data_IF_739420006315
#
_entry.id   IF_739420006315
#
_cell.length_a   1.000
_cell.length_b   1.000
_cell.length_c   1.000
_cell.angle_alpha   90.00
_cell.angle_beta   90.00
_cell.angle_gamma   90.00
#
_symmetry.space_group_name_H-M   'P 1'
#
loop_
_entity.id
_entity.type
_entity.pdbx_description
1 polymer ?
#
# COMPACT_ATOMS: atom_id res chain seq x y z
N UNK A 1 27.80 -6.70 -8.24
CA UNK A 1 25.94 -6.66 -8.79
C UNK A 1 25.17 -6.20 -7.92
N UNK A 2 25.18 -5.72 -6.54
CA UNK A 2 24.29 -5.06 -5.71
C UNK A 2 24.32 -3.83 -6.00
N UNK A 3 25.82 -2.87 -6.31
CA UNK A 3 25.65 -2.02 -7.18
C UNK A 3 24.86 -1.68 -8.26
N UNK A 4 24.97 -2.59 -9.80
CA UNK A 4 24.87 -2.79 -10.70
C UNK A 4 23.14 -2.65 -10.63
N UNK A 5 22.65 -3.25 -9.37
CA UNK A 5 21.08 -3.36 -8.91
C UNK A 5 20.30 -2.28 -8.59
N UNK A 6 21.22 -1.33 -7.83
CA UNK A 6 20.50 -0.42 -7.41
C UNK A 6 21.04 0.69 -8.52
N UNK A 7 22.18 1.32 -9.00
CA UNK A 7 22.14 1.73 -10.41
C UNK A 7 20.62 1.99 -11.17
N UNK A 8 20.40 0.78 -11.74
CA UNK A 8 19.63 0.19 -12.92
C UNK A 8 18.12 0.43 -12.08
N UNK A 9 17.71 0.25 -11.13
CA UNK A 9 16.81 0.77 -10.14
C UNK A 9 16.43 2.56 -9.73
N UNK A 10 17.52 2.77 -9.81
CA UNK A 10 17.78 4.52 -9.80
C UNK A 10 17.26 5.16 -10.94
N UNK A 11 17.98 4.50 -12.10
CA UNK A 11 17.64 5.19 -13.69
C UNK A 11 15.97 5.31 -13.60
N UNK A 12 15.33 4.55 -13.11
CA UNK A 12 14.04 4.16 -13.19
C UNK A 12 13.31 5.05 -11.68
N UNK A 13 14.13 5.57 -11.47
CA UNK A 13 13.80 6.22 -9.96
C UNK A 13 13.24 5.99 -8.20
N UNK A 14 13.74 4.09 -8.95
CA UNK A 14 13.01 2.95 -8.37
C UNK A 14 14.24 3.22 -6.70
N UNK A 15 14.03 2.57 -5.49
CA UNK A 15 14.92 2.80 -4.78
C UNK A 15 14.83 0.99 -4.32
N UNK A 16 16.12 0.49 -3.76
CA UNK A 16 15.78 -1.19 -2.98
C UNK A 16 16.72 -1.02 -1.93
N UNK A 17 16.27 -1.94 -1.24
CA UNK A 17 17.17 -2.67 -0.70
C UNK A 17 17.70 -3.87 -0.03
N UNK A 18 18.93 -5.03 -0.08
CA UNK A 18 19.19 -5.91 -0.18
C UNK A 18 19.49 -6.65 1.20
N UNK A 19 18.94 -7.13 1.87
CA UNK A 19 19.32 -7.77 3.34
C UNK A 19 19.33 -9.28 3.48
N UNK A 20 20.11 -9.81 4.55
CA UNK A 20 20.26 -11.21 4.49
C UNK A 20 18.88 -12.05 4.49
N UNK A 21 18.93 -13.38 4.23
CA UNK A 21 17.41 -14.37 4.53
C UNK A 21 17.51 -14.58 5.74
N UNK A 22 17.93 -14.21 6.52
CA UNK A 22 18.33 -14.42 8.16
C UNK A 22 17.27 -14.06 9.26
N UNK A 23 17.02 -12.78 8.23
CA UNK A 23 15.76 -11.67 9.11
C UNK A 23 14.21 -11.82 8.83
N UNK A 24 14.01 -12.90 8.09
CA UNK A 24 13.40 -13.53 7.53
C UNK A 24 12.27 -13.84 9.09
N UNK A 25 13.22 -14.83 9.91
CA UNK A 25 12.68 -15.22 10.96
C UNK A 25 12.57 -14.15 12.12
N UNK A 26 12.99 -12.92 12.23
CA UNK A 26 13.51 -11.57 13.23
C UNK A 26 12.06 -10.84 12.73
N UNK A 27 11.46 -10.29 11.44
CA UNK A 27 10.11 -9.91 10.92
C UNK A 27 8.65 -11.11 11.62
N UNK A 28 8.86 -12.61 11.76
CA UNK A 28 7.68 -13.39 12.21
C UNK A 28 7.85 -12.76 13.31
N UNK A 29 9.17 -13.32 14.15
CA UNK A 29 9.09 -12.51 15.81
C UNK A 29 8.30 -11.25 16.19
N UNK A 30 8.77 -10.36 14.75
CA UNK A 30 7.99 -8.77 15.36
C UNK A 30 6.45 -9.14 15.83
N UNK A 31 5.86 -9.54 14.04
CA UNK A 31 5.14 -9.38 13.89
C UNK A 31 4.13 -10.65 14.78
N UNK A 32 4.58 -11.80 15.19
CA UNK A 32 3.97 -12.81 15.90
C UNK A 32 3.58 -11.80 17.93
N UNK A 33 5.41 -10.83 18.04
CA UNK A 33 5.52 -10.27 19.29
C UNK A 33 4.36 -9.31 19.85
N UNK A 34 3.94 -8.45 18.80
CA UNK A 34 3.15 -7.61 18.34
C UNK A 34 1.86 -8.13 18.46
N UNK A 35 1.22 -9.10 18.04
CA UNK A 35 -0.32 -10.21 18.63
C UNK A 35 0.71 -10.49 19.80
N UNK A 36 0.63 -11.28 20.48
CA UNK A 36 1.02 -11.87 21.63
C UNK A 36 0.92 -10.53 23.06
N UNK A 37 1.79 -9.24 22.48
CA UNK A 37 1.31 -7.86 23.83
C UNK A 37 -0.58 -7.73 23.01
N UNK A 38 -1.01 -8.33 21.91
CA UNK A 38 -2.37 -7.43 21.96
C UNK A 38 -2.30 -6.19 21.46
N UNK A 39 -1.20 -6.11 20.69
CA UNK A 39 -1.08 -4.47 20.04
C UNK A 39 -2.14 -4.57 18.59
N UNK A 40 -2.50 -6.01 18.54
CA UNK A 40 -3.21 -5.88 17.16
C UNK A 40 -4.35 -6.08 17.61
N UNK A 41 -5.65 -5.71 17.10
CA UNK A 41 -7.09 -5.89 17.37
C UNK A 41 -7.01 -7.43 16.38
N UNK A 42 -8.01 -8.39 17.03
CA UNK A 42 -7.99 -9.39 16.72
C UNK A 42 -8.79 -9.69 15.00
N UNK A 43 -9.75 -9.49 14.21
CA UNK A 43 -10.68 -9.06 13.70
C UNK A 43 -8.99 -8.81 12.25
N UNK A 44 -8.53 -7.46 12.74
CA UNK A 44 -7.75 -6.55 11.89
C UNK A 44 -7.04 -7.77 11.87
N UNK A 45 -5.88 -8.72 12.89
CA UNK A 45 -4.70 -9.14 12.60
C UNK A 45 -5.15 -10.83 11.54
N UNK A 46 -6.07 -11.31 12.02
CA UNK A 46 -6.89 -12.58 11.05
C UNK A 46 -6.77 -12.02 9.70
N UNK A 47 -7.28 -10.56 8.72
CA UNK A 47 -7.49 -10.21 7.93
C UNK A 47 -6.39 -9.99 6.81
N UNK A 48 -5.39 -9.16 8.21
CA UNK A 48 -4.07 -8.84 7.45
C UNK A 48 -3.19 -9.35 7.86
N UNK A 49 -3.05 -9.98 8.32
CA UNK A 49 -1.47 -10.94 8.39
C UNK A 49 -1.39 -12.20 8.62
N UNK A 50 -2.50 -12.75 8.08
CA UNK A 50 -2.35 -14.38 8.23
C UNK A 50 -1.75 -15.41 6.75
N UNK A 51 -2.08 -14.01 5.79
CA UNK A 51 -1.72 -14.59 4.29
C UNK A 51 -0.21 -14.48 4.19
N UNK A 52 1.10 -13.75 5.08
CA UNK A 52 1.97 -13.44 4.96
C UNK A 52 2.73 -15.21 5.62
N UNK A 53 3.72 -14.93 4.93
CA UNK A 53 4.95 -16.33 4.87
C UNK A 53 5.80 -16.22 5.14
N UNK A 54 6.19 -16.47 5.83
CA UNK A 54 8.15 -16.40 6.64
C UNK A 54 8.54 -17.78 6.48
N UNK A 55 8.73 -18.16 5.25
CA UNK A 55 9.05 -19.60 4.92
C UNK A 55 9.82 -19.70 3.45
N UNK A 56 10.74 -20.57 3.33
CA UNK A 56 11.35 -20.19 1.75
C UNK A 56 10.21 -20.39 0.68
N UNK A 57 10.17 -20.13 -0.25
CA UNK A 57 9.24 -20.24 -1.57
C UNK A 57 9.71 -22.01 -2.52
N UNK A 58 9.19 -22.55 -2.32
CA UNK A 58 9.75 -24.03 -3.34
C UNK A 58 10.13 -23.72 -4.31
N UNK A 59 9.85 -22.88 -4.95
CA UNK A 59 10.31 -21.95 -6.60
C UNK A 59 11.61 -21.24 -5.97
N UNK A 60 12.56 -21.51 -5.00
CA UNK A 60 13.94 -20.87 -4.80
C UNK A 60 14.05 -21.19 -3.44
N UNK A 61 14.35 -22.30 -3.06
CA UNK A 61 14.62 -23.31 -1.74
C UNK A 61 15.95 -22.71 -1.07
N UNK A 62 16.45 -22.04 -2.30
CA UNK A 62 18.26 -21.56 -1.79
C UNK A 62 18.13 -19.59 -1.69
N UNK A 63 17.51 -19.33 -1.62
CA UNK A 63 17.05 -18.08 -1.09
C UNK A 63 18.36 -17.43 -0.18
N UNK A 64 18.92 -16.62 -0.49
CA UNK A 64 19.85 -16.18 0.40
C UNK A 64 20.10 -14.77 1.37
N UNK A 65 18.75 -13.97 0.21
CA UNK A 65 18.43 -12.29 0.46
C UNK A 65 16.96 -12.00 0.15
N UNK A 66 16.52 -11.07 1.02
CA UNK A 66 15.55 -10.26 0.78
C UNK A 66 15.84 -9.22 0.06
N UNK A 67 15.15 -8.65 -0.84
CA UNK A 67 14.98 -7.45 -1.85
C UNK A 67 13.89 -6.91 -1.40
N UNK A 68 13.86 -5.62 -0.39
CA UNK A 68 12.88 -4.88 -0.90
C UNK A 68 12.75 -3.59 -1.99
N UNK A 69 11.98 -3.02 -2.27
CA UNK A 69 11.69 -2.29 -3.28
C UNK A 69 11.11 -0.75 -3.17
N UNK A 70 11.41 0.11 -3.68
CA UNK A 70 10.41 1.30 -3.23
C UNK A 70 9.70 1.84 -4.50
N UNK A 71 8.81 1.85 -5.27
CA UNK A 71 8.16 2.07 -6.65
C UNK A 71 7.57 3.74 -6.11
N UNK A 72 8.23 4.95 -6.71
CA UNK A 72 7.24 6.22 -6.61
C UNK A 72 5.97 5.83 -7.42
N UNK A 73 4.59 6.44 -7.02
CA UNK A 73 3.45 6.18 -7.23
C UNK A 73 2.67 7.85 -7.19
N UNK A 74 1.63 7.90 -8.00
CA UNK A 74 0.98 9.32 -7.85
C UNK A 74 -0.28 8.65 -7.43
N UNK A 75 -1.40 10.00 -6.62
CA UNK A 75 -2.74 9.66 -7.05
C UNK A 75 -3.08 9.76 -7.92
N UNK A 76 -4.68 8.83 -8.26
CA UNK A 76 -4.56 8.85 -9.23
C UNK A 76 -6.41 9.31 -9.05
N UNK A 77 -6.89 10.14 -10.17
CA UNK A 77 -8.32 11.00 -9.90
C UNK A 77 -9.52 9.89 -10.77
N UNK A 78 -10.51 9.58 -10.00
CA UNK A 78 -11.22 9.09 -10.58
C UNK A 78 -12.57 10.01 -10.95
N UNK A 79 -13.27 10.42 -11.98
CA UNK A 79 -14.50 11.18 -11.73
C UNK A 79 -15.71 10.22 -12.49
N UNK A 80 -16.98 10.58 -11.30
CA UNK A 80 -18.12 10.11 -11.66
C UNK A 80 -19.25 11.67 -11.87
N UNK A 81 -20.42 11.23 -12.38
CA UNK A 81 -21.24 12.26 -12.73
C UNK A 81 -22.34 11.52 -12.07
N UNK A 82 -23.15 12.54 -10.93
CA UNK A 82 -24.10 11.96 -10.69
C UNK A 82 -24.87 12.99 -10.17
N UNK A 83 -26.08 12.80 -10.74
CA UNK A 83 -27.62 13.50 -10.51
C UNK A 83 -27.00 15.69 -11.10
N UNK A 84 -26.43 14.89 -12.19
CA UNK A 84 -26.11 16.69 -13.27
C UNK A 84 -24.44 16.93 -12.61
N UNK A 85 -24.12 16.36 -11.05
CA UNK A 85 -22.86 16.89 -10.90
C UNK A 85 -21.66 15.86 -11.21
N UNK A 86 -20.57 16.69 -11.05
CA UNK A 86 -18.92 16.03 -11.33
C UNK A 86 -18.31 15.88 -10.14
N UNK A 87 -18.29 14.65 -9.39
CA UNK A 87 -17.11 14.29 -8.60
C UNK A 87 -16.08 13.57 -8.83
N UNK A 88 -15.11 14.76 -8.81
CA UNK A 88 -13.59 14.03 -8.51
C UNK A 88 -13.06 13.32 -7.19
N UNK A 89 -12.81 12.15 -7.32
CA UNK A 89 -12.41 11.51 -6.58
C UNK A 89 -11.43 10.63 -6.53
N UNK A 90 -10.32 10.91 -5.49
CA UNK A 90 -8.85 10.27 -5.58
C UNK A 90 -8.83 8.86 -4.93
N UNK A 91 -7.62 8.24 -5.64
CA UNK A 91 -6.98 7.02 -5.27
C UNK A 91 -5.72 6.96 -4.55
N UNK A 92 -5.46 7.05 -3.41
CA UNK A 92 -3.74 6.78 -2.64
C UNK A 92 -3.11 5.97 -3.65
N UNK A 93 -1.62 6.31 -3.68
CA UNK A 93 -1.11 6.06 -4.79
C UNK A 93 -0.24 4.00 -4.89
N UNK A 94 -0.94 3.87 -4.06
CA UNK A 94 -0.70 2.22 -3.49
C UNK A 94 -2.31 1.16 -4.25
N UNK A 95 -2.91 1.89 -5.00
CA UNK A 95 -4.41 0.53 -5.23
C UNK A 95 -4.22 0.63 -6.40
N UNK A 96 -4.04 1.68 -7.73
CA UNK A 96 -3.82 1.86 -9.30
C UNK A 96 -2.66 0.82 -9.83
N UNK A 97 -3.19 0.20 -10.83
CA UNK A 97 -1.63 -0.72 -10.93
C UNK A 97 -1.28 -1.70 -10.46
N UNK A 98 -1.41 -2.22 -8.78
CA UNK A 98 -0.38 -2.55 -8.14
C UNK A 98 -0.26 -3.96 -8.76
N UNK A 99 -0.53 -4.27 -9.49
CA UNK A 99 0.01 -5.93 -9.88
C UNK A 99 0.53 -5.82 -11.30
N UNK A 100 0.49 -5.11 -12.26
CA UNK A 100 1.51 -4.87 -13.34
C UNK A 100 2.54 -3.89 -12.57
N UNK A 101 2.30 -3.18 -11.89
CA UNK A 101 3.63 -2.38 -10.95
C UNK A 101 4.46 -3.84 -10.65
N UNK A 102 3.63 -4.72 -9.35
CA UNK A 102 4.71 -5.92 -8.96
C UNK A 102 5.49 -6.62 -9.49
N UNK A 103 4.70 -6.79 -11.11
CA UNK A 103 5.20 -7.81 -12.34
C UNK A 103 6.33 -6.82 -12.98
N UNK A 104 5.95 -5.52 -13.64
CA UNK A 104 7.35 -4.89 -13.78
C UNK A 104 8.56 -5.18 -12.89
N UNK A 105 7.96 -4.72 -11.66
CA UNK A 105 9.45 -5.02 -10.82
C UNK A 105 10.23 -6.37 -10.63
N UNK A 106 9.10 -7.51 -10.70
CA UNK A 106 9.94 -8.44 -10.95
C UNK A 106 10.55 -8.88 -11.77
N UNK A 107 9.97 -8.48 -13.10
CA UNK A 107 10.49 -8.69 -14.75
C UNK A 107 12.10 -7.75 -14.49
N UNK A 108 11.84 -7.07 -14.13
CA UNK A 108 12.94 -6.29 -14.25
C UNK A 108 14.20 -6.88 -12.73
N UNK A 109 14.22 -7.12 -11.90
CA UNK A 109 14.75 -7.95 -11.49
C UNK A 109 15.45 -9.33 -12.10
N UNK A 110 14.21 -10.21 -11.82
CA UNK A 110 14.81 -11.04 -13.27
C UNK A 110 15.71 -11.18 -14.27
N UNK A 111 15.28 -9.88 -14.64
CA UNK A 111 15.89 -9.64 -16.14
C UNK A 111 17.92 -8.71 -15.82
N UNK A 112 17.73 -7.95 -14.28
CA UNK A 112 19.34 -7.59 -14.04
C UNK A 112 19.91 -8.47 -13.15
N UNK A 113 19.61 -9.58 -12.82
CA UNK A 113 19.78 -10.33 -11.64
C UNK A 113 20.28 -12.29 -12.68
N UNK A 114 19.48 -12.63 -13.59
CA UNK A 114 19.32 -13.54 -14.51
C UNK A 114 20.56 -13.75 -15.42
N UNK A 115 21.10 -12.38 -15.99
CA UNK A 115 22.02 -12.32 -16.65
C UNK A 115 23.71 -12.70 -15.89
N UNK A 116 23.56 -12.61 -14.35
CA UNK A 116 24.87 -13.35 -13.60
C UNK A 116 24.23 -14.52 -12.55
N UNK A 117 23.12 -15.09 -13.38
CA UNK A 117 22.65 -16.17 -12.92
C UNK A 117 21.76 -16.70 -11.89
N UNK A 118 21.51 -14.98 -11.17
CA UNK A 118 20.76 -15.24 -9.67
C UNK A 118 18.85 -15.31 -10.20
N UNK A 119 17.97 -15.38 -9.24
CA UNK A 119 17.02 -15.85 -9.18
C UNK A 119 16.39 -14.51 -8.16
N UNK A 120 14.83 -14.73 -8.85
CA UNK A 120 13.83 -13.89 -7.64
C UNK A 120 12.32 -14.62 -7.84
N UNK A 121 11.63 -14.20 -6.76
CA UNK A 121 10.43 -14.89 -6.62
C UNK A 121 9.88 -13.92 -5.46
N UNK A 122 8.40 -13.77 -5.87
CA UNK A 122 7.83 -12.89 -5.28
C UNK A 122 7.61 -13.47 -3.64
N UNK A 123 7.79 -12.49 -2.64
CA UNK A 123 7.95 -12.33 -1.20
C UNK A 123 6.67 -11.75 -0.61
N UNK A 124 5.49 -12.84 0.07
CA UNK A 124 4.43 -12.45 1.50
C UNK A 124 5.18 -11.85 2.55
N UNK A 125 5.49 -10.21 2.42
CA UNK A 125 6.20 -10.37 3.92
C UNK A 125 6.01 -9.13 4.30
N UNK A 126 5.97 -8.46 5.73
CA UNK A 126 5.10 -6.88 6.19
C UNK A 126 5.99 -6.16 5.34
N UNK A 127 6.15 -5.54 4.24
CA UNK A 127 7.02 -5.07 3.33
C UNK A 127 7.20 -3.56 4.23
N UNK A 128 6.23 -2.56 4.75
CA UNK A 128 6.83 -2.01 5.87
C UNK A 128 7.96 -1.81 6.57
N UNK A 129 7.41 -2.86 7.25
CA UNK A 129 8.88 -3.21 8.27
C UNK A 129 9.87 -4.02 7.81
N UNK A 130 9.92 -4.60 6.72
CA UNK A 130 11.15 -4.66 6.16
C UNK A 130 11.85 -3.97 5.19
N UNK A 131 11.31 -3.12 4.73
CA UNK A 131 11.71 -1.80 4.46
C UNK A 131 12.14 -0.50 5.58
N UNK A 132 11.54 -0.08 6.38
CA UNK A 132 12.17 -0.02 7.50
C UNK A 132 13.31 -0.23 8.48
N UNK A 133 13.50 -2.33 8.17
CA UNK A 133 14.46 -2.91 9.20
C UNK A 133 15.82 -2.54 8.10
N UNK A 134 15.68 -2.44 6.70
CA UNK A 134 16.46 -2.67 5.71
C UNK A 134 17.40 -1.09 5.84
N UNK A 135 16.94 -0.51 6.15
CA UNK A 135 17.18 1.24 6.15
C UNK A 135 17.00 2.11 4.98
N UNK A 136 15.59 1.26 3.92
CA UNK A 136 15.06 1.61 2.72
C UNK A 136 14.35 2.90 3.36
N UNK A 137 13.57 2.85 4.48
CA UNK A 137 12.53 4.27 4.79
C UNK A 137 12.64 4.15 6.65
N UNK A 138 11.76 5.13 6.85
CA UNK A 138 11.42 5.32 8.53
C UNK A 138 10.01 5.51 8.89
N UNK A 139 9.39 5.00 9.98
CA UNK A 139 8.05 5.47 9.99
C UNK A 139 7.60 6.41 10.03
N UNK A 140 6.52 6.84 10.13
CA UNK A 140 5.89 8.02 10.25
C UNK A 140 5.32 7.49 11.63
N UNK A 141 4.43 8.87 12.36
CA UNK A 141 4.06 8.80 13.77
C UNK A 141 2.27 8.25 13.34
N UNK A 142 1.75 8.27 11.88
CA UNK A 142 0.86 7.40 10.92
C UNK A 142 1.35 6.02 10.34
N UNK A 143 2.03 5.63 11.31
CA UNK A 143 2.47 4.12 10.92
C UNK A 143 2.79 3.95 9.28
N UNK A 144 2.78 4.42 8.62
CA UNK A 144 2.97 4.46 6.77
C UNK A 144 4.65 4.74 6.67
N UNK A 145 5.03 3.77 6.12
CA UNK A 145 6.41 3.80 5.57
C UNK A 145 6.58 5.23 4.73
N UNK A 146 8.02 6.07 5.01
CA UNK A 146 8.61 7.63 4.35
C UNK A 146 10.10 7.17 3.62
N UNK A 147 9.50 7.04 2.33
CA UNK A 147 11.41 6.49 1.62
C UNK A 147 12.14 8.23 1.00
N UNK A 148 13.04 8.64 1.36
CA UNK A 148 13.56 9.67 1.39
C UNK A 148 13.83 10.04 -0.58
N UNK A 149 12.97 11.19 -0.38
CA UNK A 149 12.37 11.57 -2.17
C UNK A 149 11.62 11.27 -2.77
N UNK A 150 10.37 10.17 -2.24
CA UNK A 150 9.22 9.51 -2.06
C UNK A 150 8.31 10.31 -0.87
N UNK A 151 8.69 10.55 -0.22
CA UNK A 151 7.38 10.94 0.88
C UNK A 151 7.36 9.41 1.47
N UNK A 152 5.57 9.16 0.97
CA UNK A 152 4.59 8.01 1.29
C UNK A 152 4.29 7.89 -0.15
N UNK A 153 4.07 8.54 -0.87
CA UNK A 153 4.08 8.59 -2.21
C UNK A 153 4.29 7.19 -3.20
N UNK A 154 4.13 5.93 -2.87
CA UNK A 154 5.08 4.82 -3.40
C UNK A 154 4.70 3.60 -3.01
N UNK A 155 4.95 2.30 -3.62
CA UNK A 155 4.40 1.09 -3.33
C UNK A 155 5.83 0.28 -2.86
N UNK A 156 5.40 0.04 -2.31
CA UNK A 156 6.81 -1.44 -1.75
C UNK A 156 6.14 -2.51 -2.12
N UNK A 157 7.82 -3.73 -2.41
CA UNK A 157 7.19 -4.73 -3.39
C UNK A 157 8.27 -5.64 -2.37
N UNK A 158 8.59 -6.89 -2.35
CA UNK A 158 9.46 -7.48 -1.63
C UNK A 158 9.66 -9.02 -2.49
N UNK A 159 10.91 -9.49 -2.61
CA UNK A 159 11.31 -10.68 -3.25
C UNK A 159 12.26 -11.53 -2.32
N UNK A 160 12.26 -12.49 -2.75
CA UNK A 160 13.14 -13.58 -1.95
C UNK A 160 14.72 -13.82 -3.40
N UNK A 161 15.45 -14.30 -2.97
CA UNK A 161 16.49 -13.94 -3.81
C UNK A 161 17.75 -15.04 -3.15
N UNK A 162 18.40 -15.87 -4.77
CA UNK A 162 19.52 -16.33 -4.06
C UNK A 162 20.97 -15.72 -4.42
N UNK A 163 20.38 -14.09 -4.50
CA UNK A 163 22.17 -13.18 -4.64
C UNK A 163 22.77 -13.42 -3.45
N UNK A 164 23.72 -13.32 -3.12
CA UNK A 164 24.20 -13.15 -1.76
C UNK A 164 24.04 -11.91 -1.25
N UNK A 165 23.72 -11.67 0.28
CA UNK A 165 23.82 -10.54 0.86
C UNK A 165 25.38 -9.86 1.23
N UNK A 166 25.96 -8.85 1.10
CA UNK A 166 26.80 -8.34 1.12
C UNK A 166 27.18 -7.58 1.70
N UNK A 167 26.38 -6.50 2.16
CA UNK A 167 25.86 -5.93 2.99
C UNK A 167 25.12 -5.76 3.69
N UNK A 168 24.64 -6.34 4.73
CA UNK A 168 23.18 -6.45 5.24
C UNK A 168 23.30 -5.36 6.45
N UNK A 169 22.38 -4.35 6.02
CA UNK A 169 22.21 -3.17 6.46
C UNK A 169 20.69 -3.47 7.19
N UNK A 170 20.95 -4.35 8.32
CA UNK A 170 19.97 -4.52 9.15
C UNK A 170 19.85 -3.87 11.03
N UNK A 171 18.68 -3.06 10.80
CA UNK A 171 18.77 -1.89 11.83
C UNK A 171 17.34 -1.62 12.67
N UNK A 172 17.60 -1.25 13.68
CA UNK A 172 16.43 -1.02 14.77
C UNK A 172 15.25 -0.41 14.03
N UNK A 173 14.62 -0.60 14.42
CA UNK A 173 13.03 0.37 13.89
C UNK A 173 13.47 2.24 13.76
N UNK A 174 13.08 2.70 12.86
CA UNK A 174 13.39 4.33 13.05
C UNK A 174 11.74 5.11 12.69
N UNK A 175 11.69 5.74 13.48
CA UNK A 175 10.90 6.62 13.52
C UNK A 175 11.33 7.72 12.21
N UNK A 176 10.88 8.49 11.75
CA UNK A 176 11.54 10.09 11.10
C UNK A 176 11.65 11.29 12.53
N UNK A 177 13.12 11.44 12.08
CA UNK A 177 13.15 12.18 13.21
C UNK A 177 12.39 13.86 13.26
N UNK A 178 11.61 14.00 11.76
CA UNK A 178 10.47 15.02 11.37
C UNK A 178 9.36 15.00 12.69
N UNK A 179 8.87 13.69 13.07
CA UNK A 179 7.96 12.83 13.56
C UNK A 179 7.96 13.66 14.79
N UNK A 180 9.04 13.74 15.99
CA UNK A 180 9.54 13.92 16.99
C UNK A 180 8.31 15.28 17.50
N UNK A 181 8.42 16.33 17.27
CA UNK A 181 7.59 17.30 17.45
C UNK A 181 6.60 18.00 16.74
N UNK A 182 5.69 16.91 15.98
CA UNK A 182 4.54 16.62 14.71
C UNK A 182 3.44 15.97 15.11
N UNK A 183 2.36 16.80 15.33
CA UNK A 183 1.16 15.66 15.44
C UNK A 183 0.17 16.13 14.49
N UNK A 184 0.61 16.26 13.07
CA UNK A 184 -0.35 16.95 12.14
C UNK A 184 -0.91 15.88 11.66
N UNK A 185 -0.77 14.66 12.08
CA UNK A 185 -1.37 13.07 11.34
C UNK A 185 -2.70 13.27 12.66
N UNK A 186 -2.22 13.13 13.70
CA UNK A 186 -3.04 12.79 14.98
C UNK A 186 -3.98 13.69 14.98
N UNK A 187 -3.88 14.80 14.63
CA UNK A 187 -4.90 16.13 14.92
C UNK A 187 -5.98 16.24 13.18
N UNK A 188 -5.24 15.38 12.41
CA UNK A 188 -6.04 15.29 11.15
C UNK A 188 -6.79 13.98 11.16
N UNK A 189 -6.52 12.61 11.99
CA UNK A 189 -6.97 11.94 11.82
C UNK A 189 -8.68 11.64 12.57
N UNK A 190 -9.29 11.75 11.47
CA UNK A 190 -11.18 11.88 11.89
C UNK A 190 -11.48 10.39 13.27
N UNK A 191 -11.56 9.42 13.22
CA UNK A 191 -11.42 8.37 13.72
C UNK A 191 -10.77 8.40 14.88
N UNK A 192 -9.52 8.92 15.36
CA UNK A 192 -8.18 8.54 16.24
C UNK A 192 -7.92 7.18 16.21
N UNK A 193 -7.76 7.05 14.90
CA UNK A 193 -7.02 5.58 15.16
C UNK A 193 -5.22 6.11 15.16
N UNK A 194 -4.61 7.14 15.26
CA UNK A 194 -3.31 7.63 14.90
C UNK A 194 -3.52 8.24 16.63
N UNK A 195 -3.12 7.64 17.54
CA UNK A 195 -2.78 8.48 18.95
C UNK A 195 -0.86 8.83 19.66
N UNK A 196 -0.75 9.31 20.47
CA UNK A 196 0.37 9.57 20.83
C UNK A 196 1.01 8.58 22.10
N UNK A 197 -0.23 7.61 22.06
CA UNK A 197 0.39 6.79 23.34
C UNK A 197 0.83 5.49 23.02
N UNK A 198 1.10 5.49 21.43
CA UNK A 198 1.57 3.75 21.00
C UNK A 198 2.43 3.83 19.49
N UNK A 199 3.13 3.33 19.11
CA UNK A 199 3.89 3.36 18.22
C UNK A 199 3.25 2.81 16.30
N UNK A 200 1.95 1.74 17.14
CA UNK A 200 1.13 1.26 16.23
C UNK A 200 -0.43 1.84 16.03
N UNK A 201 -0.69 2.17 15.10
CA UNK A 201 -2.28 2.93 14.97
C UNK A 201 -3.20 1.80 15.54
N UNK A 202 -4.60 2.18 15.81
CA UNK A 202 -5.59 1.59 16.16
C UNK A 202 -6.37 0.89 14.93
N UNK A 203 -5.38 -0.07 13.91
CA UNK A 203 -6.16 -0.34 12.54
C UNK A 203 -7.44 -0.61 12.47
N UNK A 204 -8.28 -1.33 13.27
CA UNK A 204 -9.38 -1.68 13.54
C UNK A 204 -10.16 -0.32 13.50
N UNK A 205 -9.75 0.96 13.91
CA UNK A 205 -10.38 2.16 13.49
C UNK A 205 -10.28 3.33 12.57
N UNK A 206 -9.07 2.51 11.90
CA UNK A 206 -8.28 3.17 10.74
C UNK A 206 -9.98 3.22 9.29
N UNK A 207 -10.13 3.96 8.60
CA UNK A 207 -11.08 4.25 7.32
C UNK A 207 -10.59 3.13 6.32
N UNK A 208 -9.33 3.45 6.45
CA UNK A 208 -8.66 2.44 5.48
C UNK A 208 -9.22 0.51 5.53
N UNK A 209 -9.27 -0.22 6.54
CA UNK A 209 -9.59 -1.35 7.09
C UNK A 209 -10.88 -1.13 6.42
N UNK A 210 -11.74 -0.35 6.90
CA UNK A 210 -12.75 -0.38 6.56
C UNK A 210 -13.39 -0.72 4.68
N UNK A 211 -13.14 0.30 4.57
CA UNK A 211 -13.54 0.33 3.58
C UNK A 211 -12.59 -0.12 2.40
N UNK A 212 -11.71 -0.73 2.66
CA UNK A 212 -10.87 -2.32 1.70
C UNK A 212 -11.59 -3.74 1.94
N UNK A 213 -12.53 -3.71 2.65
CA UNK A 213 -12.86 -5.18 3.09
C UNK A 213 -14.21 -5.18 2.11
N UNK A 214 -14.16 -6.62 1.70
CA UNK A 214 -15.07 -6.88 1.04
C UNK A 214 -17.12 -5.90 1.64
N UNK A 215 -17.32 -5.91 -0.06
CA UNK A 215 -18.25 -5.35 -0.37
C UNK A 215 -19.36 -5.30 0.58
N UNK A 216 -19.98 -6.81 0.67
CA UNK A 216 -20.83 -7.01 1.47
C UNK A 216 -20.58 -6.59 3.37
N UNK A 217 -19.65 -6.15 3.81
CA UNK A 217 -18.98 -6.10 5.05
C UNK A 217 -19.93 -4.55 5.43
N UNK A 218 -20.89 -4.03 6.00
CA UNK A 218 -21.66 -2.56 6.17
C UNK A 218 -20.35 -1.75 6.98
N UNK A 219 -19.99 -0.52 6.50
CA UNK A 219 -19.45 0.39 7.11
C UNK A 219 -20.63 0.17 9.48
N UNK A 220 -19.32 0.28 9.86
CA UNK A 220 -19.55 0.79 11.10
C UNK A 220 -20.67 1.41 11.69
N UNK A 221 -21.51 1.50 12.12
CA UNK A 221 -22.16 2.59 12.75
C UNK A 221 -21.61 4.04 13.41
N UNK A 222 -20.64 3.81 14.12
CA UNK A 222 -19.90 4.91 14.67
C UNK A 222 -18.80 5.32 13.74
N UNK A 223 -18.45 4.80 11.93
CA UNK A 223 -17.77 5.45 11.52
C UNK A 223 -18.81 6.52 10.10
N UNK A 224 -18.52 7.91 10.56
CA UNK A 224 -18.97 9.20 10.29
C UNK A 224 -19.02 9.03 8.44
N UNK A 225 -20.35 8.86 7.54
CA UNK A 225 -19.78 9.08 5.73
C UNK A 225 -19.03 10.11 5.87
N UNK A 226 -19.06 11.23 6.49
CA UNK A 226 -18.50 12.75 5.84
C UNK A 226 -16.75 12.64 6.22
N UNK A 227 -16.53 11.29 7.11
CA UNK A 227 -14.93 11.29 6.60
C UNK A 227 -14.66 10.43 5.62
N UNK A 228 -15.12 9.51 4.90
CA UNK A 228 -14.05 9.25 3.91
C UNK A 228 -14.11 10.44 2.76
N UNK A 229 -12.69 9.91 2.41
CA UNK A 229 -12.12 10.97 1.65
C UNK A 229 -11.60 10.62 -0.16
N UNK A 230 -11.45 9.32 0.37
CA UNK A 230 -11.04 8.74 -1.06
C UNK A 230 -12.33 7.61 -1.31
N UNK A 231 -11.90 6.98 -2.95
CA UNK A 231 -13.08 6.07 -3.26
C UNK A 231 -12.43 4.76 -2.67
N UNK A 232 -10.99 4.31 -2.34
CA UNK A 232 -10.19 3.53 -1.40
C UNK A 232 -9.60 3.81 -0.48
N UNK A 233 -9.35 3.62 0.55
CA UNK A 233 -8.26 3.83 1.59
C UNK A 233 -8.71 5.04 1.91
N UNK A 234 -7.16 5.92 2.55
CA UNK A 234 -7.45 7.17 3.52
C UNK A 234 -6.30 8.31 2.89
N UNK A 235 -6.72 9.26 3.00
CA UNK A 235 -5.24 10.35 2.44
C UNK A 235 -5.66 11.17 4.03
N UNK A 236 -6.10 11.32 5.15
CA UNK A 236 -6.06 12.27 5.69
C UNK A 236 -4.82 12.57 6.66
N UNK A 237 -4.35 11.43 7.12
CA UNK A 237 -2.84 11.54 7.75
C UNK A 237 -1.91 12.21 6.52
N UNK A 238 -1.72 11.59 5.61
CA UNK A 238 -0.78 12.08 4.20
C UNK A 238 -0.83 12.90 3.70
N UNK A 239 -2.35 13.62 3.55
CA UNK A 239 -2.27 15.26 2.93
C UNK A 239 -1.69 16.46 3.98
N UNK A 240 -2.18 16.05 5.50
CA UNK A 240 -1.20 16.86 6.41
C UNK A 240 0.50 16.47 6.62
N UNK A 241 0.99 15.86 6.29
CA UNK A 241 2.37 15.50 6.28
C UNK A 241 3.26 16.36 5.96
N UNK A 242 4.18 17.11 6.48
CA UNK A 242 5.05 18.39 5.71
C UNK A 242 6.27 17.22 4.84
N UNK A 243 6.35 15.99 4.88
CA UNK A 243 7.14 15.22 4.29
C UNK A 243 6.78 14.85 3.25
N UNK A 244 5.46 14.89 2.46
CA UNK A 244 4.40 14.55 1.56
C UNK A 244 3.79 16.06 0.44
N UNK A 245 4.36 16.99 1.05
CA UNK A 245 4.15 18.40 0.55
C UNK A 245 4.30 18.20 -0.99
N UNK A 246 5.47 17.84 -1.64
CA UNK A 246 5.97 18.12 -2.83
C UNK A 246 5.51 16.72 -3.52
N UNK A 247 4.68 15.95 -3.07
CA UNK A 247 4.14 15.08 -3.89
C UNK A 247 2.12 15.08 -4.10
N UNK A 248 2.16 16.50 -3.08
CA UNK A 248 0.49 16.23 -3.02
C UNK A 248 -0.35 16.63 -4.11
N UNK A 249 0.42 17.54 -5.53
CA UNK A 249 -0.34 17.75 -6.57
C UNK A 249 0.06 16.40 -7.77
N UNK A 250 0.73 15.92 -7.07
CA UNK A 250 1.37 14.66 -8.23
C UNK A 250 -0.25 13.74 -8.13
N UNK A 251 -0.98 14.08 -9.57
CA UNK A 251 -2.56 12.89 -9.51
C UNK A 251 -2.53 12.98 -10.94
N UNK A 252 -2.75 11.65 -11.34
CA UNK A 252 -3.12 11.01 -12.39
C UNK A 252 -3.90 11.03 -12.96
N UNK A 253 -4.77 11.59 -14.19
CA UNK A 253 -6.32 11.64 -14.54
C UNK A 253 -6.44 9.89 -14.87
N UNK A 254 -7.37 9.62 -14.33
CA UNK A 254 -8.10 7.95 -14.44
C UNK A 254 -9.00 7.80 -15.28
N UNK A 255 -9.96 6.87 -14.76
CA UNK A 255 -11.72 6.90 -15.24
C UNK A 255 -12.53 7.73 -15.15
N UNK A 256 -13.72 8.14 -16.35
CA UNK A 256 -14.63 8.79 -16.11
C UNK A 256 -15.76 8.48 -16.32
N UNK A 257 -16.79 8.22 -15.25
CA UNK A 257 -17.80 7.29 -15.59
C UNK A 257 -19.09 8.31 -15.76
N UNK A 258 -19.53 8.00 -16.48
CA UNK A 258 -21.05 9.12 -16.71
C UNK A 258 -21.99 8.86 -15.96
N UNK A 259 -23.38 9.12 -16.18
CA UNK A 259 -23.78 9.13 -15.06
C UNK A 259 -25.02 7.72 -14.89
N UNK A 260 -24.99 7.01 -16.18
CA UNK A 260 -25.55 6.21 -16.33
C UNK A 260 -24.73 4.99 -15.70
N UNK A 261 -23.65 4.73 -16.05
CA UNK A 261 -22.42 4.14 -15.43
C UNK A 261 -22.31 4.09 -13.93
N UNK A 262 -22.01 5.37 -13.23
CA UNK A 262 -22.32 5.64 -11.93
C UNK A 262 -23.37 5.43 -11.42
N UNK A 263 -24.67 5.04 -11.99
CA UNK A 263 -25.85 4.26 -11.72
C UNK A 263 -25.71 2.90 -11.36
N UNK A 264 -25.21 2.48 -12.52
CA UNK A 264 -25.19 0.64 -12.73
C UNK A 264 -23.56 0.45 -11.17
N UNK A 265 -22.70 1.22 -11.30
CA UNK A 265 -21.79 0.54 -10.27
C UNK A 265 -22.79 0.54 -8.84
N UNK A 266 -23.39 1.92 -8.79
CA UNK A 266 -24.40 1.75 -6.96
C UNK A 266 -24.73 1.04 -7.21
N UNK A 267 -25.81 0.41 -8.23
CA UNK A 267 -26.79 -0.78 -8.21
C UNK A 267 -26.05 -1.79 -7.50
N UNK A 268 -24.86 -1.76 -7.66
CA UNK A 268 -23.50 -3.26 -7.57
C UNK A 268 -23.76 -3.88 -8.69
N UNK A 269 -24.08 -3.77 -9.85
CA UNK A 269 -23.99 -4.81 -10.98
C UNK A 269 -22.74 -5.00 -10.95
N UNK A 270 -22.37 -6.84 -11.54
CA UNK A 270 -21.25 -7.23 -11.63
C UNK A 270 -20.36 -7.12 -12.52
N UNK A 271 -19.16 -6.76 -12.49
CA UNK A 271 -18.21 -6.21 -13.52
C UNK A 271 -18.82 -6.85 -14.95
N UNK A 272 -18.49 -8.00 -15.01
CA UNK A 272 -18.78 -8.97 -16.05
C UNK A 272 -20.39 -8.65 -16.86
N UNK A 273 -21.12 -7.94 -15.94
CA UNK A 273 -22.17 -7.27 -16.71
C UNK A 273 -22.28 -5.85 -16.73
N UNK A 274 -21.59 -4.86 -16.50
CA UNK A 274 -21.42 -3.57 -16.94
C UNK A 274 -21.28 -3.39 -18.45
N UNK A 275 -21.37 -2.55 -18.66
CA UNK A 275 -20.94 -1.89 -20.18
C UNK A 275 -19.19 -2.63 -20.26
N UNK A 276 -19.13 -2.78 -21.75
CA UNK A 276 -17.69 -3.71 -22.10
C UNK A 276 -16.84 -2.35 -21.34
N UNK A 277 -16.94 -0.78 -21.95
CA UNK A 277 -16.24 0.15 -22.06
C UNK A 277 -16.19 0.66 -20.43
N UNK A 278 -17.24 0.76 -19.58
CA UNK A 278 -17.28 0.74 -18.38
C UNK A 278 -16.17 -0.85 -17.70
N UNK A 279 -16.17 -1.79 -17.66
CA UNK A 279 -15.83 -2.38 -17.26
C UNK A 279 -14.13 -2.47 -17.63
N UNK A 280 -13.70 -2.03 -18.80
CA UNK A 280 -12.71 -2.44 -19.56
C UNK A 280 -11.65 -0.92 -19.15
N UNK A 281 -12.68 0.10 -17.89
CA UNK A 281 -11.85 1.29 -17.43
C UNK A 281 -11.55 0.64 -16.06
N UNK A 282 -12.17 0.23 -15.34
CA UNK A 282 -11.87 -0.74 -13.91
C UNK A 282 -10.79 -1.74 -14.42
N UNK A 283 -10.46 -2.51 -15.37
CA UNK A 283 -9.27 -3.06 -15.57
C UNK A 283 -8.17 -2.02 -16.02
N UNK A 284 -8.48 -1.24 -16.16
CA UNK A 284 -6.81 -0.37 -17.26
C UNK A 284 -6.87 0.68 -15.51
N UNK A 285 -7.75 0.58 -14.84
CA UNK A 285 -6.86 0.99 -13.24
C UNK A 285 -6.42 0.04 -12.11
N UNK A 286 -6.40 -1.78 -13.22
CA UNK A 286 -6.36 -2.35 -12.30
C UNK A 286 -6.97 -2.43 -10.54
N UNK A 287 -8.46 -2.47 -11.06
CA UNK A 287 -9.38 -2.37 -10.03
C UNK A 287 -10.44 -3.41 -9.64
N UNK A 288 -10.06 -4.63 -10.71
CA UNK A 288 -11.43 -5.03 -11.26
C UNK A 288 -11.62 -6.25 -10.55
N UNK A 289 -10.58 -6.89 -9.87
CA UNK A 289 -11.02 -7.93 -8.74
C UNK A 289 -11.14 -7.57 -7.53
N UNK A 290 -10.96 -6.18 -6.94
CA UNK A 290 -11.44 -5.43 -6.12
C UNK A 290 -12.66 -4.69 -6.34
N UNK A 291 -13.47 -5.01 -7.15
CA UNK A 291 -14.71 -4.32 -7.87
C UNK A 291 -15.69 -3.78 -6.77
N UNK A 292 -15.93 -5.40 -6.06
CA UNK A 292 -16.84 -5.55 -5.37
C UNK A 292 -17.30 -4.45 -4.14
N UNK A 293 -16.12 -3.85 -4.18
CA UNK A 293 -15.92 -2.80 -3.09
C UNK A 293 -16.75 -1.54 -3.47
N UNK A 294 -16.16 -1.19 -4.46
CA UNK A 294 -16.49 -0.11 -5.01
C UNK A 294 -18.12 0.69 -4.88
N UNK A 295 -19.46 0.08 -5.39
CA UNK A 295 -20.40 0.39 -5.27
C UNK A 295 -21.37 0.57 -3.62
N UNK A 296 -20.53 0.04 -2.68
CA UNK A 296 -20.72 0.98 -0.84
C UNK A 296 -19.70 1.94 -1.11
N UNK A 297 -18.63 1.94 -1.40
CA UNK A 297 -17.54 3.12 -1.22
C UNK A 297 -18.05 4.52 -1.86
N UNK A 298 -18.70 4.09 -3.27
CA UNK A 298 -19.17 5.09 -3.61
C UNK A 298 -20.32 5.59 -3.22
N UNK A 299 -21.49 4.52 -3.13
CA UNK A 299 -22.70 5.33 -2.36
C UNK A 299 -22.03 6.08 -0.97
N UNK A 300 -21.29 6.15 0.15
CA UNK A 300 -21.25 6.85 1.63
C UNK A 300 -20.81 7.76 0.80
N UNK A 301 -20.20 8.24 -0.51
CA UNK A 301 -19.27 9.72 -0.93
C UNK A 301 -20.02 10.82 -1.14
N UNK A 302 -21.39 10.07 -2.22
CA UNK A 302 -22.30 10.40 -3.02
C UNK A 302 -23.52 10.66 -2.22
N UNK A 303 -23.82 10.29 -0.67
CA UNK A 303 -24.91 10.77 0.32
C UNK A 303 -24.36 11.99 1.09
N UNK A 304 -23.09 12.58 0.88
CA UNK A 304 -22.72 13.86 1.45
C UNK A 304 -23.62 14.84 0.90
#
# INVERSE_FOLDING_TARGET
>A
MTEELFSQLAERGYKGRVVSIQHLGDLQKEIEGHYRQGSFDEEFYQESFTWLTFSLPDSLPEARSLIVVAIPQPQTRVTFTWNGETLPLLIPPIYVAYRETNEQVEDLLAGILGREGYHVARAALPVKLLAVRSGLGAYGKNNICYVPGMGSFHRLVAFYSDLPCQEDNWQELQMMESCQNCSACLGSCPTGAITSERFLLRAERCITFHNERAGDFPFPAWLDPSWHNCLVGCLHCQRVCPQNRDFLEWVEEGAEFSQGETALILEGVPLDQLPATTATQWKQLGLDEDYDIFPRNLGVLLRR
#
